data_IF_927992283788
#
_entry.id   IF_927992283788
#
_cell.length_a   1.000
_cell.length_b   1.000
_cell.length_c   1.000
_cell.angle_alpha   90.00
_cell.angle_beta   90.00
_cell.angle_gamma   90.00
#
_symmetry.space_group_name_H-M   'P 1'
#
loop_
_entity.id
_entity.type
_entity.pdbx_description
1 polymer ?
#
# COMPACT_ATOMS: atom_id res chain seq x y z
N UNK A 1 -23.31 6.03 -4.25
CA UNK A 1 -22.80 7.54 -4.54
C UNK A 1 -23.64 7.95 -5.70
N UNK A 2 -23.38 9.30 -5.85
CA UNK A 2 -24.06 9.74 -7.38
C UNK A 2 -22.97 9.43 -8.51
N UNK A 3 -23.13 9.13 -9.41
CA UNK A 3 -22.27 8.92 -10.24
C UNK A 3 -21.52 10.37 -10.87
N UNK A 4 -22.00 11.51 -11.02
CA UNK A 4 -20.78 12.57 -10.77
C UNK A 4 -20.01 12.74 -10.01
N UNK A 5 -20.39 11.95 -8.75
CA UNK A 5 -19.11 12.29 -7.55
C UNK A 5 -17.94 11.56 -8.05
N UNK A 6 -18.86 10.26 -8.56
CA UNK A 6 -17.18 9.13 -8.91
C UNK A 6 -16.87 9.75 -10.04
N UNK A 7 -17.30 10.43 -11.04
CA UNK A 7 -17.18 10.90 -12.13
C UNK A 7 -15.51 11.48 -11.93
N UNK A 8 -15.77 12.46 -10.94
CA UNK A 8 -14.97 13.70 -10.41
C UNK A 8 -14.06 13.04 -9.34
N UNK A 9 -14.09 12.07 -8.70
CA UNK A 9 -13.14 11.19 -8.22
C UNK A 9 -12.53 10.61 -8.88
N UNK A 10 -12.63 9.83 -10.06
CA UNK A 10 -11.92 8.94 -10.86
C UNK A 10 -10.95 10.02 -11.83
N UNK A 11 -11.79 11.60 -11.79
CA UNK A 11 -11.17 11.93 -12.81
C UNK A 11 -9.81 12.97 -12.10
N UNK A 12 -9.74 12.93 -10.71
CA UNK A 12 -8.96 13.38 -9.51
C UNK A 12 -7.90 12.33 -9.49
N UNK A 13 -7.97 11.29 -9.75
CA UNK A 13 -6.89 10.03 -9.41
C UNK A 13 -6.37 9.81 -10.75
N UNK A 14 -7.28 10.45 -11.82
CA UNK A 14 -6.36 9.88 -13.05
C UNK A 14 -5.30 11.23 -13.37
N UNK A 15 -6.07 11.90 -13.04
CA UNK A 15 -5.21 13.91 -12.93
C UNK A 15 -3.63 13.58 -11.81
N UNK A 16 -4.01 12.83 -10.90
CA UNK A 16 -3.06 12.46 -9.95
C UNK A 16 -1.93 11.37 -10.53
N UNK A 17 -2.37 10.50 -11.51
CA UNK A 17 -1.51 9.70 -11.84
C UNK A 17 -0.75 10.26 -13.80
N UNK A 18 -1.42 11.13 -14.12
CA UNK A 18 -1.22 11.65 -15.53
C UNK A 18 -0.01 12.19 -14.90
N UNK A 19 0.13 13.09 -13.85
CA UNK A 19 1.28 13.63 -12.87
C UNK A 19 2.16 13.03 -12.48
N UNK A 20 2.43 11.81 -12.28
CA UNK A 20 3.65 10.79 -12.02
C UNK A 20 3.92 10.88 -10.62
N UNK A 21 4.28 10.36 -9.82
CA UNK A 21 5.10 9.84 -8.45
C UNK A 21 5.06 11.62 -7.81
N UNK A 22 3.51 11.62 -7.19
CA UNK A 22 4.47 12.91 -6.01
C UNK A 22 3.79 12.70 -4.79
N UNK A 23 4.32 13.59 -3.79
CA UNK A 23 3.59 13.96 -2.28
C UNK A 23 3.25 15.35 -2.39
N UNK A 24 1.95 14.96 -2.29
CA UNK A 24 1.03 16.55 -1.02
C UNK A 24 1.68 16.54 0.77
N UNK A 25 2.44 17.73 0.66
CA UNK A 25 2.97 17.63 2.07
C UNK A 25 1.87 18.36 2.77
N UNK A 26 1.90 18.17 4.69
CA UNK A 26 0.58 18.02 5.48
C UNK A 26 0.34 19.70 4.82
N UNK A 27 -0.99 20.00 5.42
CA UNK A 27 -1.87 20.89 5.18
C UNK A 27 -1.81 22.08 6.70
N UNK A 28 -1.37 21.50 7.83
CA UNK A 28 -1.80 21.88 9.12
C UNK A 28 -3.11 21.74 9.60
N UNK A 29 -4.33 21.66 8.80
CA UNK A 29 -5.39 21.33 9.59
C UNK A 29 -5.51 20.33 10.58
N UNK A 30 -6.49 20.72 11.79
CA UNK A 30 -7.12 19.54 12.76
C UNK A 30 -8.08 19.29 11.71
N UNK A 31 -7.97 17.60 11.95
CA UNK A 31 -9.21 17.11 11.05
C UNK A 31 -9.98 16.27 12.56
N UNK A 32 -11.40 16.61 12.42
CA UNK A 32 -11.93 16.10 13.39
C UNK A 32 -12.65 14.80 13.47
N UNK A 33 -13.35 14.20 11.97
CA UNK A 33 -13.03 12.88 11.76
C UNK A 33 -12.19 12.07 11.01
N UNK A 34 -11.43 10.37 12.25
CA UNK A 34 -10.78 9.60 12.00
C UNK A 34 -11.45 8.38 11.64
N UNK A 35 -10.83 8.15 10.34
CA UNK A 35 -11.17 6.74 9.56
C UNK A 35 -10.20 5.78 8.90
N UNK A 36 -10.33 4.67 9.83
CA UNK A 36 -9.51 3.89 8.91
C UNK A 36 -9.80 2.72 8.03
N UNK A 37 -9.10 2.70 7.30
CA UNK A 37 -9.37 1.54 6.47
C UNK A 37 -8.22 0.66 5.75
N UNK A 38 -8.13 -0.32 6.49
CA UNK A 38 -7.42 -1.72 6.38
C UNK A 38 -7.82 -2.39 5.16
N UNK A 39 -6.36 -2.91 4.23
CA UNK A 39 -6.32 -3.99 3.31
C UNK A 39 -7.16 -3.21 2.12
N UNK A 40 -7.11 -1.96 1.29
CA UNK A 40 -7.95 -1.61 0.60
C UNK A 40 -7.64 -2.57 -0.74
N UNK A 41 -7.09 -3.78 -0.92
CA UNK A 41 -6.91 -4.79 -1.88
C UNK A 41 -8.81 -4.78 -2.71
N UNK A 42 -8.95 -3.92 -3.12
CA UNK A 42 -10.50 -4.06 -3.96
C UNK A 42 -10.33 -3.19 -5.01
N UNK A 43 -11.07 -3.00 -5.70
CA UNK A 43 -11.67 -2.05 -7.01
C UNK A 43 -11.97 -0.75 -6.27
N UNK A 44 -10.56 0.55 -7.11
CA UNK A 44 -11.37 1.88 -6.66
C UNK A 44 -12.59 1.98 -6.57
N UNK A 45 -13.40 2.14 -7.73
CA UNK A 45 -14.17 2.52 -7.55
C UNK A 45 -15.52 1.73 -6.64
N UNK A 46 -14.98 1.13 -6.21
CA UNK A 46 -15.69 0.34 -4.94
C UNK A 46 -15.71 0.85 -3.68
N UNK A 47 -13.99 0.74 -3.38
CA UNK A 47 -13.48 1.81 -2.17
C UNK A 47 -14.51 3.39 -1.79
N UNK A 48 -14.20 4.00 -3.63
CA UNK A 48 -14.89 5.72 -3.37
C UNK A 48 -16.22 5.85 -3.17
N UNK A 49 -16.65 3.86 -3.73
CA UNK A 49 -18.52 3.98 -3.55
C UNK A 49 -18.48 3.99 -1.83
N UNK A 50 -17.77 3.12 -0.99
CA UNK A 50 -17.95 2.69 0.61
C UNK A 50 -17.56 4.45 1.20
N UNK A 51 -16.29 5.11 0.69
CA UNK A 51 -16.12 6.32 1.29
C UNK A 51 -17.03 7.44 0.72
N UNK A 52 -17.62 7.19 -0.10
CA UNK A 52 -19.08 8.01 -0.58
C UNK A 52 -20.12 8.09 0.37
N UNK A 53 -20.51 5.81 0.48
CA UNK A 53 -21.31 6.13 1.83
C UNK A 53 -21.35 6.31 2.91
N UNK A 54 -19.92 6.65 3.28
CA UNK A 54 -19.95 7.10 4.66
C UNK A 54 -19.32 8.41 5.44
N UNK A 55 -20.20 9.39 3.66
CA UNK A 55 -19.74 10.81 3.62
C UNK A 55 -18.69 11.51 3.75
N UNK A 56 -17.34 10.72 3.39
CA UNK A 56 -16.39 11.03 3.65
C UNK A 56 -15.72 11.97 2.48
N UNK A 57 -15.97 12.06 1.28
CA UNK A 57 -16.42 12.40 0.00
C UNK A 57 -16.61 13.56 0.30
N UNK A 58 -16.11 14.69 -0.27
CA UNK A 58 -16.37 16.25 -1.09
C UNK A 58 -17.01 16.30 -2.14
N UNK A 59 -18.07 17.26 -2.26
CA UNK A 59 -18.31 17.69 -4.03
C UNK A 59 -16.98 17.67 -5.15
N UNK A 60 -15.94 17.57 -4.83
CA UNK A 60 -14.57 17.54 -5.62
C UNK A 60 -14.27 16.00 -6.37
N UNK A 61 -14.97 14.72 -5.43
CA UNK A 61 -14.39 13.89 -5.09
C UNK A 61 -12.86 13.81 -4.62
N UNK A 62 -12.60 14.62 -3.86
CA UNK A 62 -11.17 14.65 -3.11
C UNK A 62 -12.02 14.16 -1.37
N UNK A 63 -10.99 13.37 -0.38
CA UNK A 63 -11.73 13.46 1.13
C UNK A 63 -11.88 15.08 1.54
N UNK A 64 -13.08 15.42 2.38
CA UNK A 64 -13.76 16.55 2.88
C UNK A 64 -12.63 17.19 3.76
N UNK A 65 -12.54 18.19 3.77
CA UNK A 65 -11.29 18.78 4.78
C UNK A 65 -11.84 18.67 6.55
N UNK A 66 -12.84 18.25 6.79
CA UNK A 66 -13.05 17.57 8.57
C UNK A 66 -12.59 16.02 8.53
N UNK A 67 -11.78 15.10 7.34
CA UNK A 67 -11.67 13.56 7.41
C UNK A 67 -10.34 13.56 7.35
N UNK A 68 -9.68 12.91 8.20
CA UNK A 68 -8.29 12.17 8.30
C UNK A 68 -8.89 10.96 7.85
N UNK A 69 -8.41 10.30 7.23
CA UNK A 69 -8.59 9.08 6.29
C UNK A 69 -6.78 7.58 6.93
N UNK A 70 -7.00 6.98 7.50
CA UNK A 70 -5.42 6.55 7.55
C UNK A 70 -5.90 4.88 6.57
N UNK A 71 -5.20 4.92 5.81
CA UNK A 71 -4.91 3.92 4.16
C UNK A 71 -4.11 2.61 5.14
N UNK A 72 -4.42 1.56 5.80
CA UNK A 72 -4.00 0.76 6.52
C UNK A 72 -2.76 -0.53 5.61
N UNK A 73 -2.15 -0.42 5.08
CA UNK A 73 -1.43 -1.13 3.64
C UNK A 73 -2.01 -1.98 2.78
N UNK A 74 -1.06 -2.42 2.36
CA UNK A 74 -1.63 -3.39 0.97
C UNK A 74 -2.50 -3.10 0.27
N UNK A 75 -2.20 -1.87 -0.44
CA UNK A 75 -2.48 -1.78 -1.98
C UNK A 75 -2.92 -1.93 -2.88
N UNK A 76 -2.18 -3.35 -3.14
CA UNK A 76 -1.58 -4.30 -4.53
C UNK A 76 -2.50 -5.57 -4.49
N UNK A 77 -2.35 -6.28 -5.42
CA UNK A 77 -2.36 -7.50 -5.23
C UNK A 77 -3.75 -8.08 -5.08
N UNK A 78 -4.42 -8.20 -6.01
CA UNK A 78 -5.98 -8.96 -6.00
C UNK A 78 -6.32 -9.38 -7.12
N UNK A 79 -7.63 -10.18 -6.75
CA UNK A 79 -8.75 -10.34 -8.12
C UNK A 79 -8.03 -11.93 -8.94
N UNK A 80 -8.67 -12.39 -9.74
CA UNK A 80 -8.20 -13.26 -10.81
C UNK A 80 -6.91 -13.07 -11.45
N UNK A 81 -6.74 -14.13 -11.79
CA UNK A 81 -5.67 -13.73 -12.91
C UNK A 81 -5.86 -13.26 -14.30
N UNK A 82 -7.24 -13.39 -14.56
CA UNK A 82 -7.46 -12.90 -16.17
C UNK A 82 -7.75 -10.94 -15.58
N UNK A 83 -7.84 -10.52 -14.76
CA UNK A 83 -8.19 -9.15 -14.16
C UNK A 83 -6.75 -8.75 -13.95
N UNK A 84 -5.81 -9.00 -14.00
CA UNK A 84 -4.53 -8.75 -13.23
C UNK A 84 -4.09 -6.83 -14.09
N UNK A 85 -4.31 -6.66 -15.25
CA UNK A 85 -4.04 -5.43 -15.79
C UNK A 85 -5.28 -4.71 -15.34
N UNK A 86 -6.37 -4.89 -15.12
CA UNK A 86 -7.31 -4.21 -15.21
C UNK A 86 -6.60 -3.64 -13.33
N UNK A 87 -6.79 -4.47 -12.45
CA UNK A 87 -6.07 -4.79 -10.86
C UNK A 87 -5.11 -3.84 -10.65
N UNK A 88 -3.82 -4.26 -11.76
CA UNK A 88 -2.90 -2.98 -11.54
C UNK A 88 -2.87 -1.50 -11.88
N UNK A 89 -3.74 -1.58 -12.66
CA UNK A 89 -3.78 -0.14 -12.72
C UNK A 89 -5.02 0.59 -11.36
N UNK A 90 -6.18 0.05 -11.39
CA UNK A 90 -7.20 -0.04 -10.33
C UNK A 90 -6.41 0.65 -8.90
N UNK A 91 -5.41 -0.43 -8.42
CA UNK A 91 -4.47 -0.28 -6.89
C UNK A 91 -3.90 1.07 -7.41
N UNK A 92 -3.10 1.29 -8.66
CA UNK A 92 -2.61 2.79 -8.57
C UNK A 92 -2.62 3.73 -8.59
N UNK A 93 -4.05 3.71 -8.79
CA UNK A 93 -5.11 5.14 -9.38
C UNK A 93 -5.44 5.31 -7.86
N UNK A 94 -5.56 3.54 -6.85
CA UNK A 94 -6.05 4.15 -5.19
C UNK A 94 -4.76 5.15 -4.64
N UNK A 95 -3.63 4.85 -5.14
CA UNK A 95 -2.45 5.35 -4.18
C UNK A 95 -2.33 6.54 -4.80
N UNK A 96 -2.33 7.08 -5.86
CA UNK A 96 -2.28 8.23 -6.61
C UNK A 96 -3.52 9.57 -6.34
N UNK A 97 -4.61 8.43 -6.03
CA UNK A 97 -5.87 9.26 -5.02
C UNK A 97 -5.20 9.68 -3.65
N UNK A 98 -4.84 9.09 -3.30
CA UNK A 98 -4.31 9.22 -1.74
C UNK A 98 -3.43 10.27 -1.32
N UNK A 99 -1.93 9.56 -2.63
CA UNK A 99 -0.99 10.93 -1.96
C UNK A 99 -1.46 12.40 -2.58
N UNK A 100 -2.11 12.38 -3.39
CA UNK A 100 -2.84 14.06 -3.78
C UNK A 100 -3.44 14.61 -2.64
N UNK A 101 -3.89 14.26 -1.41
CA UNK A 101 -4.51 14.53 -0.59
C UNK A 101 -2.95 14.90 0.02
N UNK A 102 -3.21 16.06 1.33
CA UNK A 102 -2.25 16.46 2.25
C UNK A 102 -1.97 15.60 3.21
N UNK A 103 -1.00 15.41 3.57
CA UNK A 103 -0.21 14.33 4.39
C UNK A 103 -0.77 13.67 5.94
N UNK A 104 -1.37 14.94 6.23
CA UNK A 104 -2.00 15.09 7.72
C UNK A 104 -3.84 15.22 7.47
N UNK A 105 -3.84 14.78 6.12
CA UNK A 105 -5.79 14.30 5.92
C UNK A 105 -5.57 13.01 5.31
N UNK A 106 -4.85 12.63 4.45
CA UNK A 106 -4.65 11.06 4.59
C UNK A 106 -3.22 10.23 4.67
N UNK A 107 -3.51 9.58 5.90
CA UNK A 107 -2.28 9.07 5.93
C UNK A 107 -1.53 7.66 5.24
N UNK A 108 -1.00 7.10 4.72
CA UNK A 108 -0.59 5.95 4.02
C UNK A 108 0.15 5.08 4.87
N UNK A 109 -0.07 4.14 5.31
CA UNK A 109 0.63 2.99 5.92
C UNK A 109 1.27 2.07 4.98
N UNK A 110 2.53 1.49 5.22
CA UNK A 110 2.99 0.28 4.00
C UNK A 110 2.92 -1.09 5.02
N UNK A 111 2.04 -2.05 3.82
CA UNK A 111 1.84 -3.25 4.03
C UNK A 111 2.95 -4.29 3.43
N UNK A 112 2.79 -5.42 3.26
CA UNK A 112 3.73 -5.84 2.91
C UNK A 112 3.77 -6.20 0.92
N UNK A 113 2.44 -6.32 0.70
CA UNK A 113 2.28 -6.15 -1.07
C UNK A 113 3.03 -4.10 -1.24
N UNK A 114 2.91 -3.78 -0.78
CA UNK A 114 3.43 -2.65 -0.52
C UNK A 114 4.85 -2.62 -0.93
N UNK A 115 5.81 -3.04 0.31
CA UNK A 115 6.98 -3.31 0.27
C UNK A 115 7.61 -4.37 -0.68
N UNK A 116 6.50 -5.21 -0.96
CA UNK A 116 7.05 -6.43 -1.91
C UNK A 116 7.79 -5.25 -3.25
N UNK A 117 7.33 -4.42 -3.46
CA UNK A 117 7.72 -3.28 -4.59
C UNK A 117 9.04 -3.29 -4.74
N UNK A 118 9.53 -2.84 -3.59
CA UNK A 118 10.83 -2.28 -3.26
C UNK A 118 11.82 -2.82 -2.57
N UNK A 119 11.40 -4.23 -2.11
CA UNK A 119 11.96 -5.48 -1.18
C UNK A 119 12.12 -6.29 -2.23
N UNK A 120 12.23 -7.43 -2.15
CA UNK A 120 11.45 -8.58 -2.74
C UNK A 120 11.40 -9.02 -4.28
N UNK A 121 11.06 -7.57 -5.00
CA UNK A 121 10.99 -7.06 -6.29
C UNK A 121 11.76 -6.27 -6.90
N UNK A 122 12.81 -5.62 -6.20
CA UNK A 122 13.54 -4.25 -6.60
C UNK A 122 14.06 -4.71 -7.68
N UNK A 123 14.87 -5.80 -8.02
CA UNK A 123 15.28 -5.74 -9.46
C UNK A 123 14.62 -6.45 -10.48
N UNK A 124 13.10 -7.03 -10.60
CA UNK A 124 12.83 -6.91 -11.61
C UNK A 124 12.45 -5.63 -12.33
N UNK A 125 12.07 -6.20 -13.54
CA UNK A 125 11.50 -5.39 -14.75
C UNK A 125 9.82 -6.42 -14.94
N UNK A 126 9.49 -5.31 -16.01
CA UNK A 126 8.26 -6.11 -16.38
C UNK A 126 8.16 -7.14 -17.42
N UNK A 127 8.85 -7.19 -18.13
CA UNK A 127 9.94 -8.28 -18.58
C UNK A 127 10.02 -9.62 -18.14
N UNK A 128 11.10 -9.10 -17.30
CA UNK A 128 11.59 -10.74 -16.33
C UNK A 128 10.12 -10.92 -15.49
N UNK A 129 9.60 -10.24 -15.02
CA UNK A 129 8.94 -10.78 -13.60
C UNK A 129 7.52 -11.50 -14.72
N UNK A 130 7.05 -10.78 -15.71
CA UNK A 130 6.01 -11.36 -16.25
C UNK A 130 6.18 -12.52 -16.72
N UNK A 131 7.81 -13.30 -17.55
CA UNK A 131 8.73 -14.34 -17.48
C UNK A 131 8.44 -14.91 -16.05
N UNK A 132 8.94 -14.70 -15.12
CA UNK A 132 8.61 -15.92 -14.12
C UNK A 132 7.15 -15.76 -13.68
N UNK A 133 6.51 -14.70 -13.86
CA UNK A 133 4.99 -14.63 -13.31
C UNK A 133 4.22 -16.33 -14.74
N UNK A 134 4.19 -15.97 -15.97
CA UNK A 134 3.86 -17.29 -16.50
C UNK A 134 4.94 -18.42 -16.78
N UNK A 135 5.63 -18.42 -15.72
CA UNK A 135 6.50 -19.64 -15.41
C UNK A 135 5.37 -20.59 -14.35
N UNK A 136 5.44 -19.55 -13.00
CA UNK A 136 4.72 -19.73 -11.76
C UNK A 136 3.51 -20.36 -11.93
N UNK A 137 2.25 -19.61 -13.16
CA UNK A 137 1.32 -19.65 -13.40
C UNK A 137 0.88 -21.01 -14.00
N UNK A 138 1.56 -21.73 -14.68
CA UNK A 138 1.80 -22.96 -14.87
C UNK A 138 2.05 -24.36 -14.17
N UNK A 139 2.68 -23.81 -13.09
CA UNK A 139 3.24 -24.68 -11.91
C UNK A 139 2.26 -24.53 -10.92
N UNK A 140 2.08 -23.51 -10.62
CA UNK A 140 0.66 -23.53 -9.35
C UNK A 140 -0.47 -23.94 -9.45
N UNK A 141 -0.33 -24.97 -8.27
CA UNK A 141 -1.66 -25.95 -8.20
C UNK A 141 -2.63 -25.27 -6.65
N UNK A 142 -2.31 -24.59 -6.18
CA UNK A 142 -2.33 -24.09 -4.92
C UNK A 142 -1.65 -25.30 -4.36
N UNK A 143 -2.46 -25.81 -2.80
CA UNK A 143 -1.03 -26.70 -2.16
C UNK A 143 -0.87 -28.14 -2.51
N UNK A 144 -1.34 -28.46 -4.11
CA UNK A 144 -1.22 -29.33 -4.77
C UNK A 144 0.16 -29.29 -5.54
N UNK A 145 0.83 -27.92 -5.60
CA UNK A 145 1.90 -27.44 -5.96
C UNK A 145 3.44 -28.33 -5.92
N UNK A 146 4.13 -29.21 -7.47
CA UNK A 146 4.95 -29.85 -6.84
C UNK A 146 6.13 -29.61 -6.77
N UNK A 147 6.43 -30.11 -5.15
CA UNK A 147 8.02 -29.68 -4.82
C UNK A 147 9.18 -29.64 -5.77
N UNK A 148 9.30 -30.22 -6.31
CA UNK A 148 10.57 -30.43 -7.19
C UNK A 148 10.18 -29.09 -8.49
N UNK A 149 9.24 -29.01 -9.39
CA UNK A 149 9.04 -28.06 -10.07
C UNK A 149 9.18 -26.65 -9.15
N UNK A 150 8.67 -26.63 -7.66
CA UNK A 150 8.65 -25.51 -7.30
C UNK A 150 10.38 -25.34 -6.92
N UNK A 151 11.07 -26.42 -6.56
CA UNK A 151 12.45 -26.18 -6.25
C UNK A 151 12.90 -25.42 -7.70
N UNK A 152 12.99 -26.39 -8.92
CA UNK A 152 13.66 -25.54 -9.77
C UNK A 152 13.17 -24.37 -10.28
N UNK A 153 11.73 -23.36 -9.78
CA UNK A 153 11.35 -22.55 -10.65
C UNK A 153 12.22 -21.43 -9.45
N UNK A 154 12.62 -21.44 -8.13
CA UNK A 154 13.23 -20.98 -7.17
C UNK A 154 14.56 -21.21 -7.37
N UNK A 155 15.27 -21.88 -8.00
CA UNK A 155 16.89 -21.84 -8.50
C UNK A 155 17.10 -20.97 -9.95
N UNK A 156 15.86 -20.71 -10.59
CA UNK A 156 15.76 -20.01 -11.67
C UNK A 156 15.82 -18.40 -11.04
N UNK A 157 14.32 -17.97 -10.39
CA UNK A 157 13.92 -16.73 -10.14
C UNK A 157 14.15 -16.85 -8.45
N UNK A 158 15.79 -16.84 -7.92
CA UNK A 158 15.93 -16.80 -6.61
C UNK A 158 15.33 -15.58 -5.83
N UNK A 159 15.05 -14.60 -6.08
CA UNK A 159 14.04 -13.54 -5.72
C UNK A 159 12.97 -13.78 -5.52
N UNK A 160 12.23 -14.89 -5.67
CA UNK A 160 10.46 -15.23 -5.63
C UNK A 160 10.85 -16.75 -4.29
N UNK A 161 10.43 -16.33 -3.73
CA UNK A 161 10.84 -17.92 -2.44
C UNK A 161 9.59 -19.30 -2.59
N UNK A 162 8.58 -18.42 -3.34
CA UNK A 162 7.80 -19.69 -4.14
C UNK A 162 6.96 -19.36 -4.78
N UNK A 163 6.30 -20.29 -5.77
CA UNK A 163 5.69 -20.04 -6.84
C UNK A 163 4.31 -19.30 -6.62
N UNK A 164 3.82 -19.33 -5.59
CA UNK A 164 2.78 -19.05 -5.28
C UNK A 164 2.68 -17.34 -5.14
N UNK A 165 3.61 -16.86 -4.43
CA UNK A 165 3.96 -15.40 -4.52
C UNK A 165 4.03 -14.53 -5.97
N UNK A 166 4.89 -15.20 -6.58
CA UNK A 166 4.56 -15.07 -8.30
C UNK A 166 2.92 -14.98 -8.93
N UNK A 167 2.80 -16.05 -8.89
CA UNK A 167 1.24 -16.54 -9.27
C UNK A 167 0.15 -15.43 -8.56
N UNK A 168 0.20 -15.38 -7.44
CA UNK A 168 -0.86 -14.93 -6.74
C UNK A 168 -0.83 -13.39 -5.73
N UNK A 169 0.83 -13.11 -5.09
CA UNK A 169 0.43 -12.53 -4.17
C UNK A 169 1.16 -11.22 -4.29
N UNK A 170 2.10 -11.20 -5.73
CA UNK A 170 2.81 -10.47 -6.44
C UNK A 170 1.91 -10.34 -7.79
N UNK A 171 1.32 -10.61 -7.99
CA UNK A 171 0.33 -11.16 -9.33
C UNK A 171 -0.08 -9.84 -10.35
N UNK A 172 0.26 -8.53 -9.49
CA UNK A 172 0.07 -7.44 -10.05
C UNK A 172 0.75 -6.68 -10.06
N UNK A 173 2.15 -6.93 -9.80
CA UNK A 173 3.38 -6.17 -9.91
C UNK A 173 3.48 -5.27 -11.10
N UNK A 174 4.12 -4.39 -10.85
CA UNK A 174 4.74 -3.33 -12.36
C UNK A 174 5.39 -2.57 -12.14
N UNK A 175 6.74 -2.38 -12.61
CA UNK A 175 7.50 -1.40 -12.60
C UNK A 175 7.27 0.00 -12.20
N UNK A 176 5.83 0.16 -12.67
CA UNK A 176 5.39 2.05 -12.26
C UNK A 176 5.13 2.11 -11.09
N UNK A 177 4.26 0.66 -10.37
CA UNK A 177 4.25 0.94 -9.04
C UNK A 177 4.84 0.66 -7.74
N UNK A 178 6.25 -0.05 -8.18
CA UNK A 178 7.80 0.36 -7.57
C UNK A 178 7.79 1.53 -7.52
N UNK A 179 7.93 2.61 -9.07
CA UNK A 179 8.38 4.16 -8.98
C UNK A 179 8.00 4.77 -8.14
N UNK A 180 6.14 4.39 -8.11
CA UNK A 180 5.62 5.35 -6.99
C UNK A 180 5.88 5.06 -5.62
N UNK A 181 5.66 4.12 -5.28
CA UNK A 181 6.13 3.34 -4.09
C UNK A 181 7.44 3.69 -3.34
N UNK A 182 8.85 3.89 -4.31
CA UNK A 182 9.70 4.73 -3.79
C UNK A 182 9.91 5.96 -3.70
N UNK A 183 9.13 6.57 -4.58
CA UNK A 183 8.96 8.12 -4.22
C UNK A 183 8.02 8.25 -3.25
N UNK A 184 7.00 7.59 -2.76
CA UNK A 184 6.49 7.66 -1.76
C UNK A 184 7.39 7.74 -0.53
N UNK A 185 8.25 6.40 -0.38
CA UNK A 185 8.72 6.35 0.88
C UNK A 185 10.01 7.18 1.16
N UNK A 186 10.83 8.05 -0.04
CA UNK A 186 12.18 8.68 -0.25
C UNK A 186 11.49 10.39 0.26
N UNK A 187 10.18 10.02 -0.13
CA UNK A 187 9.18 11.20 0.66
C UNK A 187 8.59 11.17 1.92
N UNK A 188 8.70 10.39 2.33
CA UNK A 188 8.37 9.98 3.77
C UNK A 188 6.88 10.21 4.36
N UNK A 189 6.45 9.65 3.03
CA UNK A 189 4.57 9.71 2.76
C UNK A 189 4.35 8.57 3.22
N UNK A 190 4.86 7.33 2.64
CA UNK A 190 4.45 6.39 3.50
C UNK A 190 5.44 5.89 4.44
N UNK A 191 4.30 5.62 5.53
CA UNK A 191 4.74 5.69 7.36
C UNK A 191 4.40 3.86 7.30
N UNK A 192 5.13 3.36 8.22
CA UNK A 192 5.09 1.99 9.01
C UNK A 192 3.90 1.97 9.98
N UNK A 193 3.76 3.02 10.49
CA UNK A 193 3.18 3.04 12.36
C UNK A 193 2.13 4.70 11.99
N UNK A 194 1.25 5.29 12.84
CA UNK A 194 0.45 6.10 12.82
C UNK A 194 0.32 6.07 14.29
N UNK A 195 0.48 7.11 15.27
CA UNK A 195 0.00 7.12 16.44
C UNK A 195 -1.70 8.32 16.13
N UNK A 196 -2.87 7.36 16.34
CA UNK A 196 -3.79 8.25 16.04
C UNK A 196 -4.72 8.72 17.43
N UNK A 197 -3.93 8.48 18.63
CA UNK A 197 -4.01 8.99 19.69
C UNK A 197 -3.11 9.00 20.67
N UNK A 198 -3.02 9.37 21.54
CA UNK A 198 -1.78 9.10 23.36
C UNK A 198 -1.67 7.90 23.06
N UNK A 199 -3.02 7.00 23.03
CA UNK A 199 -2.90 5.17 23.48
C UNK A 199 -3.34 4.49 22.05
N UNK A 200 -3.69 5.20 21.10
CA UNK A 200 -4.22 4.46 19.40
C UNK A 200 -2.75 4.54 18.71
N UNK A 201 -2.20 3.39 18.14
CA UNK A 201 -1.31 2.50 17.74
C UNK A 201 -1.92 2.63 16.20
N UNK A 202 -2.08 2.53 15.04
CA UNK A 202 -1.91 2.25 13.87
C UNK A 202 -1.31 1.73 13.07
N UNK A 203 -1.33 0.49 12.35
CA UNK A 203 0.19 -0.31 11.65
C UNK A 203 -0.44 -1.51 11.03
N UNK A 204 -0.22 -1.86 10.08
CA UNK A 204 -0.57 -2.78 9.02
C UNK A 204 -0.46 -4.22 9.62
N UNK A 205 0.63 -4.27 10.17
CA UNK A 205 0.40 -5.90 11.20
C UNK A 205 0.31 -5.57 12.73
N UNK A 206 1.35 -6.36 13.24
CA UNK A 206 1.69 -6.50 15.03
C UNK A 206 3.09 -5.51 14.90
N UNK A 207 3.29 -5.20 16.28
CA UNK A 207 4.55 -5.03 16.71
C UNK A 207 4.75 -5.71 18.34
N UNK A 208 5.39 -6.39 18.18
CA UNK A 208 6.14 -7.07 19.72
C UNK A 208 6.71 -6.25 20.21
N UNK A 209 7.31 -6.67 21.16
CA UNK A 209 8.66 -6.20 22.36
C UNK A 209 9.70 -6.31 21.96
N UNK A 210 9.85 -7.22 21.42
CA UNK A 210 11.25 -7.73 20.20
C UNK A 210 11.36 -6.67 19.66
N UNK A 211 10.50 -6.18 18.63
CA UNK A 211 10.32 -5.21 17.48
C UNK A 211 10.91 -3.87 18.18
N UNK A 212 10.30 -3.29 19.37
CA UNK A 212 10.31 -2.11 19.87
C UNK A 212 11.94 -2.08 20.73
N UNK A 213 12.32 -2.73 21.20
CA UNK A 213 13.71 -3.56 21.57
C UNK A 213 15.07 -3.30 20.53
N UNK A 214 14.69 -3.78 19.20
CA UNK A 214 15.52 -3.62 18.04
C UNK A 214 15.41 -2.38 17.65
N UNK A 215 14.30 -1.53 17.42
CA UNK A 215 14.18 -0.02 17.60
C UNK A 215 14.91 0.63 18.46
N UNK A 216 14.99 0.33 19.49
CA UNK A 216 16.00 0.97 20.38
C UNK A 216 14.87 1.72 21.19
N UNK A 217 13.98 1.45 21.41
CA UNK A 217 12.67 2.23 22.06
C UNK A 217 12.59 1.76 23.80
N UNK A 218 12.52 2.45 24.72
CA UNK A 218 12.95 2.27 25.84
C UNK A 218 11.74 1.10 26.48
N UNK A 219 11.55 0.33 27.30
CA UNK A 219 10.30 0.06 27.95
C UNK A 219 9.31 0.40 28.40
N UNK A 220 10.02 1.10 29.21
CA UNK A 220 8.71 2.54 29.76
C UNK A 220 7.76 3.28 28.61
N UNK A 221 8.30 3.52 27.40
CA UNK A 221 7.94 4.53 26.10
C UNK A 221 6.98 3.14 25.52
N UNK A 222 7.07 1.61 25.82
CA UNK A 222 6.12 1.03 24.57
C UNK A 222 4.41 0.93 24.64
N UNK A 223 4.08 1.84 25.78
CA UNK A 223 2.43 2.32 26.03
C UNK A 223 2.38 3.90 25.02
N UNK A 224 3.46 4.32 24.40
CA UNK A 224 3.21 5.59 23.98
C UNK A 224 2.97 5.32 22.97
N UNK A 225 2.12 5.62 22.37
CA UNK A 225 1.91 5.00 20.74
C UNK A 225 2.34 6.14 20.11
N UNK A 226 2.94 7.75 20.16
CA UNK A 226 3.96 8.69 19.34
C UNK A 226 4.91 8.18 19.53
N UNK A 227 5.42 7.38 20.53
CA UNK A 227 6.88 6.98 20.37
C UNK A 227 7.02 5.54 19.59
N UNK A 228 5.99 4.76 19.94
CA UNK A 228 6.31 3.59 19.04
C UNK A 228 6.16 4.17 17.64
N UNK A 229 5.28 4.76 17.13
CA UNK A 229 5.58 5.65 15.75
C UNK A 229 6.04 6.15 15.58
N UNK A 230 6.91 6.82 16.08
CA UNK A 230 8.28 7.87 16.17
C UNK A 230 9.43 6.84 15.72
N UNK A 231 9.48 5.90 16.70
CA UNK A 231 10.95 4.63 16.44
C UNK A 231 10.65 3.75 15.79
N UNK A 232 9.60 3.72 14.98
CA UNK A 232 9.21 2.64 14.01
C UNK A 232 10.16 3.24 12.46
N UNK A 233 9.03 4.48 12.56
CA UNK A 233 9.06 5.44 11.43
C UNK A 233 10.75 6.07 11.17
N UNK A 234 11.24 5.87 12.41
CA UNK A 234 12.84 6.64 12.33
C UNK A 234 13.68 5.78 11.56
N UNK A 235 13.61 4.53 12.11
CA UNK A 235 14.40 3.14 10.92
C UNK A 235 14.07 3.66 9.70
N UNK A 236 12.83 3.57 9.42
CA UNK A 236 12.40 3.34 7.90
C UNK A 236 13.42 5.11 7.51
N UNK A 237 12.82 5.90 8.02
CA UNK A 237 13.73 7.09 7.37
C UNK A 237 14.98 7.01 7.03
N UNK A 238 15.76 6.30 7.93
CA UNK A 238 17.38 6.25 7.79
C UNK A 238 17.45 5.24 6.56
N UNK A 239 16.89 4.40 6.19
CA UNK A 239 17.18 3.24 5.79
C UNK A 239 16.77 3.28 3.72
N UNK A 240 16.50 4.97 3.43
CA UNK A 240 15.98 5.24 2.38
C UNK A 240 17.41 6.25 1.91
#
# INVERSE_FOLDING_TARGET
MNDALLEKALARADAALARGPHAMPPDGRCRTRHVAMGDPQADFERVLSILSLHGLLDGEGGLRPDVCLVSVGDHFDWGPASERDRVARSSLRLVAWLASHPADQAVLLLGNHDLGRVGELADFTDATFRAAQAEADRLYAGDATDAAAERDFIARWPALPTVELAARDFSTWREEQRAWVEHLLRARRFRVAHAAGDSLLVLHAGVTREDLDVVGLAPGRWSEASAVAEALNGVMDLSL
#
